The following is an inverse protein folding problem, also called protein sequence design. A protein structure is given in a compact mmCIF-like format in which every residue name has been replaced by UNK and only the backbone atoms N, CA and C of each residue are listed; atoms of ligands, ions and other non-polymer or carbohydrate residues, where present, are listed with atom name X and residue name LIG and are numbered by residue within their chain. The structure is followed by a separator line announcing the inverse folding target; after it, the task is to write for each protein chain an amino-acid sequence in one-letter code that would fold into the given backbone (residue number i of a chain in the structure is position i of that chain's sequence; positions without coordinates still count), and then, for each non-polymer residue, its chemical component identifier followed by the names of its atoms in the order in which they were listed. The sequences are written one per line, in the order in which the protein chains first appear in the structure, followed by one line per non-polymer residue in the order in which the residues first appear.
data_IF_788408988214
#
_entry.id   IF_788408988214
#
_cell.length_a   1.000
_cell.length_b   1.000
_cell.length_c   1.000
_cell.angle_alpha   90.00
_cell.angle_beta   90.00
_cell.angle_gamma   90.00
#
_symmetry.space_group_name_H-M   'P 1'
#
loop_
_entity.id
_entity.type
_entity.pdbx_description
1 polymer ?
#
# COMPACT_ATOMS: atom_id res chain seq x y z
N UNK A 1 -7.25 1.97 -5.48
CA UNK A 1 -7.20 0.33 -4.34
C UNK A 1 -5.93 0.03 -5.25
N UNK A 2 -6.35 -0.55 -6.64
CA UNK A 2 -4.98 -1.30 -6.82
C UNK A 2 -4.09 -0.33 -7.54
N UNK A 3 -4.38 1.30 -7.44
CA UNK A 3 -2.96 1.86 -7.63
C UNK A 3 -2.15 1.90 -6.20
N UNK A 4 -2.60 1.40 -5.25
CA UNK A 4 -1.58 1.74 -4.24
C UNK A 4 -1.39 -0.06 -4.48
N UNK A 5 -1.71 -1.06 -4.16
CA UNK A 5 -1.42 -2.18 -4.47
C UNK A 5 0.16 -2.65 -5.02
N UNK A 6 -0.14 -1.66 -6.41
CA UNK A 6 1.14 -1.98 -7.90
C UNK A 6 1.98 -0.77 -6.87
N UNK A 7 1.76 0.07 -6.23
CA UNK A 7 2.53 0.84 -5.51
C UNK A 7 3.90 0.15 -4.80
N UNK A 8 2.78 -0.50 -4.16
CA UNK A 8 3.54 -1.43 -2.71
C UNK A 8 4.51 -2.46 -3.62
N UNK A 9 3.79 -3.08 -4.64
CA UNK A 9 4.51 -3.88 -5.13
C UNK A 9 6.13 -3.34 -6.14
N UNK A 10 5.88 -2.24 -6.37
CA UNK A 10 7.18 -1.60 -6.97
C UNK A 10 8.20 -1.32 -5.42
N UNK A 11 7.71 -0.76 -4.15
CA UNK A 11 8.53 -0.62 -3.28
C UNK A 11 8.90 -1.87 -2.29
N UNK A 12 8.19 -2.66 -2.62
CA UNK A 12 9.00 -4.51 -2.11
C UNK A 12 10.21 -4.57 -2.76
N UNK A 13 9.72 -4.69 -3.85
CA UNK A 13 10.77 -5.29 -4.95
C UNK A 13 11.81 -4.31 -5.24
N UNK A 14 11.99 -2.99 -4.52
CA UNK A 14 13.17 -2.19 -5.10
C UNK A 14 13.12 -1.51 -6.05
N UNK A 15 11.94 -1.60 -7.17
CA UNK A 15 11.70 -1.28 -8.63
C UNK A 15 12.56 -0.34 -8.87
N UNK A 16 13.16 -0.09 -10.33
CA UNK A 16 13.34 0.76 -10.91
C UNK A 16 12.67 1.65 -11.30
N UNK A 17 11.32 1.49 -11.67
CA UNK A 17 10.36 2.07 -11.66
C UNK A 17 9.13 2.90 -10.52
N UNK A 18 9.72 2.28 -9.43
CA UNK A 18 9.55 2.86 -8.32
C UNK A 18 9.15 4.74 -8.07
N UNK A 19 9.96 5.29 -8.87
CA UNK A 19 10.22 7.13 -9.34
C UNK A 19 10.34 7.35 -7.36
N UNK A 20 8.91 8.17 -7.21
CA UNK A 20 9.01 9.07 -5.85
C UNK A 20 7.81 8.31 -4.67
N UNK A 21 7.89 7.01 -5.20
CA UNK A 21 6.40 5.95 -4.42
C UNK A 21 7.09 6.14 -2.94
N UNK A 22 5.91 6.26 -2.08
CA UNK A 22 6.69 6.05 -0.37
C UNK A 22 5.69 4.86 0.20
N UNK A 23 5.55 4.88 1.16
CA UNK A 23 4.87 3.57 2.06
C UNK A 23 3.61 4.30 2.33
N UNK A 24 3.93 5.51 2.95
CA UNK A 24 2.86 6.60 3.33
C UNK A 24 2.00 7.33 2.14
N UNK A 25 2.21 6.92 0.84
CA UNK A 25 1.53 7.20 -0.47
C UNK A 25 0.53 6.24 -0.46
N UNK A 26 1.19 5.24 -0.67
CA UNK A 26 0.39 3.67 -0.34
C UNK A 26 -0.52 3.65 0.49
N UNK A 27 -0.43 4.05 1.77
CA UNK A 27 -1.39 4.18 2.93
C UNK A 27 -2.44 5.05 2.46
N UNK A 28 -1.94 6.30 2.07
CA UNK A 28 -3.13 7.29 1.99
C UNK A 28 -3.74 7.16 0.51
N UNK A 29 -3.31 6.48 -0.45
CA UNK A 29 -3.88 5.45 -1.71
C UNK A 29 -4.77 4.60 -1.01
N UNK A 30 -4.40 3.73 -0.49
CA UNK A 30 -5.63 2.85 0.06
C UNK A 30 -6.64 3.44 1.20
N UNK A 31 -5.72 4.05 2.25
CA UNK A 31 -7.20 4.60 2.85
C UNK A 31 -8.43 5.16 2.17
N UNK A 32 -7.96 6.35 1.32
CA UNK A 32 -8.98 6.80 0.79
C UNK A 32 -9.86 6.13 -0.59
N UNK A 33 -9.22 4.65 -0.47
CA UNK A 33 -9.56 4.03 -1.82
C UNK A 33 -10.51 2.48 -0.89
N UNK A 34 -10.94 2.74 0.29
CA UNK A 34 -11.23 1.46 0.98
C UNK A 34 -12.70 1.27 0.62
N UNK A 35 -13.58 2.19 1.06
CA UNK A 35 -14.93 1.81 0.86
C UNK A 35 -15.44 0.74 1.77
N UNK A 36 -16.77 0.41 1.06
CA UNK A 36 -17.34 -0.75 1.42
C UNK A 36 -16.13 -1.94 1.73
N UNK A 37 -16.16 -2.26 3.43
CA UNK A 37 -15.16 -3.68 3.40
C UNK A 37 -15.30 -4.64 4.06
N UNK A 38 -16.48 -4.90 3.78
CA UNK A 38 -17.54 -6.05 5.04
C UNK A 38 -16.60 -7.28 5.18
N UNK A 39 -15.93 -7.60 4.78
CA UNK A 39 -14.69 -8.80 4.64
C UNK A 39 -13.39 -8.29 5.48
N UNK A 40 -13.11 -6.91 5.34
CA UNK A 40 -12.09 -6.33 6.01
C UNK A 40 -10.61 -6.73 5.39
N UNK A 41 -10.38 -7.10 4.40
CA UNK A 41 -9.23 -7.38 3.45
C UNK A 41 -8.64 -5.84 3.07
N UNK A 42 -9.21 -5.02 2.73
CA UNK A 42 -8.61 -3.41 2.63
C UNK A 42 -7.89 -2.75 4.07
N UNK A 43 -8.87 -3.19 5.02
CA UNK A 43 -8.08 -3.12 6.27
C UNK A 43 -6.59 -3.65 6.64
N UNK A 44 -7.03 -5.11 6.23
CA UNK A 44 -5.69 -5.81 6.77
C UNK A 44 -4.54 -5.41 5.81
N UNK A 45 -4.93 -5.17 4.29
CA UNK A 45 -4.05 -4.85 3.51
C UNK A 45 -2.68 -3.54 3.85
N UNK A 46 -3.86 -2.42 4.43
CA UNK A 46 -3.45 -1.49 4.81
C UNK A 46 -2.17 -1.62 6.16
N UNK A 47 -2.67 -2.57 7.31
CA UNK A 47 -1.91 -3.04 8.20
C UNK A 47 -0.56 -3.20 7.78
N UNK A 48 -0.67 -4.49 6.40
CA UNK A 48 0.48 -5.54 6.03
C UNK A 48 1.60 -4.28 5.16
N UNK A 49 0.80 -2.95 4.71
CA UNK A 49 1.45 -2.09 4.10
C UNK A 49 2.25 -1.19 5.34
N UNK A 50 1.64 -1.00 6.46
CA UNK A 50 2.32 0.02 7.67
C UNK A 50 3.47 -1.15 8.65
N UNK A 51 3.29 -2.49 8.51
CA UNK A 51 4.14 -3.34 8.94
C UNK A 51 5.54 -3.75 8.21
N UNK A 52 5.18 -3.56 6.22
CA UNK A 52 6.27 -3.36 6.09
C UNK A 52 7.25 -2.08 5.59
N UNK A 53 6.89 -0.69 6.22
CA UNK A 53 7.47 0.27 6.02
C UNK A 53 7.68 0.20 7.83
N UNK A 54 7.68 -0.55 8.52
CA UNK A 54 8.55 -0.76 10.36
C UNK A 54 9.83 -1.76 9.66
N UNK A 55 9.54 -2.90 8.96
CA UNK A 55 10.69 -3.78 8.89
C UNK A 55 11.74 -3.28 7.49
N UNK A 56 11.90 -2.59 7.01
CA UNK A 56 12.74 -2.04 6.12
C UNK A 56 13.33 -0.95 6.16
#
# INVERSE_FOLDING_TARGET
FAAAVAEWGMLLRNSKYKAKSSYKQVIDLAKNATGKDEEGYRKEFIRLVELSEKIK
#
